data_IF_013297938777
#
_entry.id   IF_013297938777
#
_cell.length_a   1.000
_cell.length_b   1.000
_cell.length_c   1.000
_cell.angle_alpha   90.00
_cell.angle_beta   90.00
_cell.angle_gamma   90.00
#
_symmetry.space_group_name_H-M   'P 1'
#
loop_
_entity.id
_entity.type
_entity.pdbx_description
1 polymer ?
#
# COMPACT_ATOMS: atom_id res chain seq x y z
N UNK A 1 -22.59 27.29 32.50
CA UNK A 1 -21.11 26.69 32.44
C UNK A 1 -21.19 25.71 32.88
N UNK A 2 -20.96 25.27 31.20
CA UNK A 2 -21.35 23.65 30.90
C UNK A 2 -19.70 22.61 31.33
N UNK A 3 -19.74 21.96 31.66
CA UNK A 3 -18.37 21.12 32.10
C UNK A 3 -17.87 20.39 31.04
N UNK A 4 -17.08 20.95 29.74
CA UNK A 4 -16.49 19.46 28.48
C UNK A 4 -16.40 18.19 29.23
N UNK A 5 -16.83 17.10 28.45
CA UNK A 5 -16.62 15.85 29.02
C UNK A 5 -14.38 15.78 28.77
N UNK A 6 -14.38 14.79 29.58
CA UNK A 6 -13.23 14.55 29.75
C UNK A 6 -12.88 13.32 28.94
N UNK A 7 -11.85 13.65 27.75
CA UNK A 7 -11.18 12.51 26.81
C UNK A 7 -10.38 11.77 27.49
N UNK A 8 -10.98 10.44 28.07
CA UNK A 8 -10.05 9.60 28.03
C UNK A 8 -8.70 9.10 27.53
N UNK A 9 -7.58 9.63 27.89
CA UNK A 9 -6.62 9.09 27.72
C UNK A 9 -6.49 7.62 26.79
N UNK A 10 -6.18 7.73 25.70
CA UNK A 10 -5.75 6.44 24.98
C UNK A 10 -4.24 6.34 25.16
N UNK A 11 -3.57 5.76 26.26
CA UNK A 11 -2.37 5.15 26.32
C UNK A 11 -1.43 4.84 24.74
N UNK A 12 -0.90 5.78 24.37
CA UNK A 12 -0.10 5.75 23.38
C UNK A 12 1.18 4.75 23.76
N UNK A 13 1.10 3.55 23.60
CA UNK A 13 3.07 3.15 24.17
C UNK A 13 3.77 3.23 22.86
N UNK A 14 4.62 4.19 23.04
CA UNK A 14 5.71 3.89 21.98
C UNK A 14 6.56 2.57 22.23
N UNK A 15 7.15 1.99 21.09
CA UNK A 15 7.62 1.01 21.25
C UNK A 15 6.95 -0.19 21.55
N UNK A 16 6.40 -0.52 20.73
CA UNK A 16 6.08 -2.68 20.64
C UNK A 16 6.91 -2.64 19.58
N UNK A 17 8.32 -3.19 19.65
CA UNK A 17 8.78 -3.87 18.90
C UNK A 17 7.72 -5.11 18.67
N UNK A 18 7.83 -5.99 17.55
CA UNK A 18 6.60 -7.27 17.14
C UNK A 18 7.42 -8.06 17.80
N UNK A 19 6.40 -8.42 18.98
CA UNK A 19 6.93 -9.76 20.04
C UNK A 19 7.26 -10.76 18.86
N UNK A 20 8.25 -11.30 19.59
CA UNK A 20 8.79 -12.42 18.37
C UNK A 20 7.69 -13.39 17.92
N UNK A 21 6.93 -13.52 18.37
CA UNK A 21 5.90 -14.42 17.91
C UNK A 21 5.15 -14.18 16.51
N UNK A 22 4.79 -12.29 16.60
CA UNK A 22 4.40 -11.78 15.18
C UNK A 22 5.27 -11.81 13.90
N UNK A 23 6.01 -11.74 14.22
CA UNK A 23 7.66 -11.67 13.56
C UNK A 23 8.07 -13.16 12.93
N UNK A 24 7.62 -13.88 13.60
CA UNK A 24 7.88 -15.52 13.24
C UNK A 24 6.53 -15.78 12.62
N UNK A 25 5.56 -15.35 12.71
CA UNK A 25 4.31 -15.32 11.97
C UNK A 25 3.92 -14.79 10.39
N UNK A 26 4.88 -13.84 10.55
CA UNK A 26 5.22 -12.65 9.23
C UNK A 26 6.22 -13.29 8.47
N UNK A 27 6.04 -13.76 7.31
CA UNK A 27 7.32 -14.18 6.41
C UNK A 27 8.47 -13.27 6.19
N UNK A 28 9.45 -13.10 6.28
CA UNK A 28 10.69 -11.94 5.89
C UNK A 28 10.21 -11.66 4.25
N UNK A 29 10.02 -9.93 4.13
CA UNK A 29 10.18 -9.55 3.24
C UNK A 29 11.07 -8.78 2.44
N UNK A 30 11.33 -9.14 1.12
CA UNK A 30 12.51 -8.60 0.04
C UNK A 30 12.37 -7.60 0.09
N UNK A 31 11.96 -6.52 1.51
CA UNK A 31 11.73 -4.84 1.31
C UNK A 31 12.57 -4.37 2.76
N UNK A 32 12.68 -3.46 2.96
CA UNK A 32 13.57 -2.51 3.83
C UNK A 32 12.90 -2.38 5.54
N UNK A 33 13.40 -2.88 6.62
CA UNK A 33 12.17 -2.73 7.21
C UNK A 33 11.85 -1.36 7.84
N UNK A 34 11.13 -0.68 8.52
CA UNK A 34 10.69 -0.02 9.42
C UNK A 34 10.02 0.11 10.47
N UNK A 35 10.29 0.83 11.71
CA UNK A 35 9.49 1.15 12.98
C UNK A 35 7.91 0.54 13.06
N UNK A 36 7.61 -0.93 12.61
CA UNK A 36 6.62 -1.03 12.97
C UNK A 36 5.53 -1.01 14.34
N UNK A 37 4.53 0.01 13.83
CA UNK A 37 4.04 0.35 15.07
C UNK A 37 2.49 -0.62 15.05
N UNK A 38 2.54 -1.41 16.16
CA UNK A 38 1.34 -2.51 16.50
C UNK A 38 0.18 -2.25 17.98
N UNK A 39 -0.76 -2.44 17.75
CA UNK A 39 -1.77 -2.70 19.12
C UNK A 39 -2.20 -4.31 19.04
N UNK A 40 -2.63 -4.80 20.25
CA UNK A 40 -3.53 -5.74 20.65
C UNK A 40 -4.59 -5.29 20.76
N UNK A 41 -5.61 -5.59 20.63
CA UNK A 41 -6.95 -5.30 21.21
C UNK A 41 -7.93 -6.74 21.15
N UNK A 42 -8.60 -7.10 22.03
CA UNK A 42 -9.17 -8.74 21.84
C UNK A 42 -8.85 -9.15 21.17
N UNK A 43 -7.56 -9.85 21.45
CA UNK A 43 -6.91 -10.50 20.60
C UNK A 43 -6.32 -10.56 19.23
N UNK A 44 -7.00 -9.75 18.35
CA UNK A 44 -6.45 -9.55 17.22
C UNK A 44 -5.46 -8.26 17.39
N UNK A 45 -4.18 -8.31 16.33
CA UNK A 45 -3.18 -7.60 16.20
C UNK A 45 -3.51 -6.57 15.68
N UNK A 46 -3.31 -5.40 15.46
CA UNK A 46 -3.74 -4.25 14.53
C UNK A 46 -2.32 -3.53 13.81
N UNK A 47 -2.20 -3.03 12.83
CA UNK A 47 -1.09 -2.15 12.38
C UNK A 47 -1.57 -0.90 12.22
N UNK A 48 -0.63 0.56 12.16
CA UNK A 48 -0.68 1.55 12.01
C UNK A 48 -0.62 2.31 10.33
N UNK A 49 -1.71 2.21 9.94
CA UNK A 49 -1.35 2.66 8.78
C UNK A 49 -0.91 4.20 8.33
N UNK A 50 -0.16 4.46 8.21
CA UNK A 50 0.84 5.92 8.05
C UNK A 50 -0.19 7.32 7.32
N UNK A 51 -0.46 6.50 5.80
CA UNK A 51 -1.21 7.36 4.81
C UNK A 51 -2.88 7.72 5.17
N UNK A 52 -3.43 6.66 6.06
CA UNK A 52 -4.85 6.54 6.34
C UNK A 52 -5.07 7.10 7.73
N UNK A 53 -3.75 7.14 8.50
CA UNK A 53 -3.50 7.51 10.03
C UNK A 53 -4.34 6.87 11.24
N UNK A 54 -4.76 6.19 10.73
CA UNK A 54 -5.37 4.60 11.64
C UNK A 54 -5.11 3.34 11.74
N UNK A 55 -5.39 2.92 13.02
CA UNK A 55 -5.17 1.11 12.74
C UNK A 55 -6.09 0.46 12.32
N UNK A 56 -5.59 -0.37 11.96
CA UNK A 56 -6.47 -1.32 10.93
C UNK A 56 -5.82 -2.86 11.52
N UNK A 57 -6.44 -4.19 11.15
CA UNK A 57 -6.46 -5.20 11.26
C UNK A 57 -5.89 -5.88 10.53
N UNK A 58 -4.35 -6.32 10.90
CA UNK A 58 -2.73 -7.05 10.82
C UNK A 58 -3.43 -8.24 9.86
N UNK A 59 -3.31 -8.71 8.81
CA UNK A 59 -3.31 -9.18 7.94
C UNK A 59 -2.02 -9.59 7.18
N UNK A 60 -1.83 -10.63 6.36
CA UNK A 60 -0.71 -10.91 5.36
C UNK A 60 -0.45 -9.44 3.99
N UNK A 61 -1.54 -9.35 3.79
CA UNK A 61 -1.42 -8.10 2.71
C UNK A 61 -1.39 -6.99 3.41
N UNK A 62 -1.76 -6.50 4.13
CA UNK A 62 -1.65 -5.41 5.02
C UNK A 62 -0.50 -5.26 5.52
N UNK A 63 0.45 -6.03 5.99
CA UNK A 63 1.58 -6.24 6.03
C UNK A 63 2.77 -5.81 4.84
N UNK A 64 2.25 -6.22 3.88
CA UNK A 64 2.89 -6.17 2.74
C UNK A 64 2.51 -4.69 2.37
N UNK A 65 1.62 -4.15 2.04
CA UNK A 65 1.06 -2.83 2.04
C UNK A 65 2.09 -2.07 2.59
N UNK A 66 2.11 -2.00 3.78
CA UNK A 66 2.34 -1.28 5.07
C UNK A 66 4.19 -1.26 4.44
N UNK A 67 5.25 -1.95 4.48
CA UNK A 67 6.31 -2.38 4.10
C UNK A 67 6.88 -1.36 2.98
N UNK A 68 5.68 -1.55 2.02
CA UNK A 68 5.80 -0.97 0.40
C UNK A 68 5.73 -0.07 0.54
N UNK A 69 4.52 0.84 1.08
CA UNK A 69 3.95 2.48 0.89
C UNK A 69 5.23 2.82 1.78
N UNK A 70 5.60 2.23 2.90
CA UNK A 70 7.44 2.53 3.97
C UNK A 70 8.67 2.69 2.56
N UNK A 71 8.43 1.72 2.48
CA UNK A 71 9.69 1.54 0.84
C UNK A 71 9.41 3.03 -0.16
N UNK A 72 8.44 2.68 -0.55
CA UNK A 72 8.29 3.82 -1.57
C UNK A 72 8.92 5.55 -1.15
N UNK A 73 8.33 5.76 0.27
CA UNK A 73 8.47 6.67 0.89
C UNK A 73 9.88 7.45 1.46
N UNK A 74 10.08 6.39 2.19
CA UNK A 74 12.01 6.63 2.74
C UNK A 74 13.14 5.99 1.85
N UNK A 75 12.42 5.22 1.12
CA UNK A 75 13.74 4.79 0.11
C UNK A 75 13.82 5.21 -1.68
N UNK A 76 12.54 5.88 -1.74
CA UNK A 76 12.21 5.42 -3.01
C UNK A 76 11.71 7.33 -3.34
N UNK A 77 11.65 7.82 -2.32
CA UNK A 77 11.58 9.45 -2.12
C UNK A 77 10.27 9.70 -2.91
N UNK A 78 9.52 8.89 -2.41
CA UNK A 78 7.23 9.38 -3.14
C UNK A 78 6.65 9.85 -1.99
N UNK A 79 6.45 11.22 -2.58
CA UNK A 79 5.57 12.21 -1.31
C UNK A 79 4.87 11.60 -0.78
N UNK A 80 4.63 11.22 0.10
CA UNK A 80 3.35 10.55 1.00
C UNK A 80 2.04 11.12 0.63
N UNK A 81 2.48 12.80 0.71
CA UNK A 81 0.77 13.39 0.52
C UNK A 81 -0.02 13.52 -0.83
N UNK A 82 0.91 12.45 -2.06
CA UNK A 82 0.85 12.17 -3.22
C UNK A 82 -0.27 10.33 -3.17
N UNK A 83 0.58 10.13 -2.05
CA UNK A 83 -0.12 8.69 -1.83
C UNK A 83 -1.16 8.10 -1.29
N UNK A 84 -2.23 7.65 -1.68
CA UNK A 84 -3.64 6.98 -1.06
C UNK A 84 -3.90 5.47 -1.32
N UNK A 85 -4.30 5.34 -0.04
CA UNK A 85 -4.53 3.76 0.47
C UNK A 85 -5.88 3.27 0.64
N UNK A 86 -6.69 1.96 -0.10
CA UNK A 86 -8.13 1.69 -0.36
C UNK A 86 -8.78 2.96 -1.35
N UNK A 87 -7.75 3.39 -2.45
CA UNK A 87 -9.19 4.00 -3.11
C UNK A 87 -10.38 3.86 -4.05
N UNK A 88 -11.40 3.93 -3.65
CA UNK A 88 -12.37 2.97 -4.22
C UNK A 88 -12.87 3.73 -5.74
N UNK A 89 -13.24 2.72 -6.38
CA UNK A 89 -13.06 2.99 -7.63
C UNK A 89 -14.60 2.72 -8.63
N UNK A 90 -15.20 3.17 -9.45
CA UNK A 90 -16.27 2.51 -10.66
C UNK A 90 -15.86 1.55 -11.73
N UNK A 91 -15.57 0.30 -11.57
CA UNK A 91 -15.32 -0.44 -13.05
C UNK A 91 -16.43 -1.45 -13.49
N UNK A 92 -16.97 -1.04 -14.59
CA UNK A 92 -18.30 -1.34 -15.09
C UNK A 92 -19.03 -1.03 -14.06
N UNK A 93 -19.51 -0.13 -13.68
CA UNK A 93 -20.77 0.27 -12.81
C UNK A 93 -21.11 -0.48 -11.35
N UNK A 94 -19.64 -1.56 -10.90
CA UNK A 94 -19.10 -2.21 -9.48
C UNK A 94 -18.04 -1.56 -8.97
N UNK A 95 -18.39 -0.83 -7.98
CA UNK A 95 -17.25 -0.49 -6.75
C UNK A 95 -16.13 -1.14 -6.05
N UNK A 96 -15.33 -1.02 -6.20
CA UNK A 96 -14.14 -1.52 -6.38
C UNK A 96 -12.90 -0.91 -5.87
N UNK A 97 -11.82 -1.36 -4.87
CA UNK A 97 -10.96 -1.06 -4.16
C UNK A 97 -9.71 -1.25 -4.81
N UNK A 98 -8.68 0.04 -5.19
CA UNK A 98 -7.58 -0.10 -5.70
C UNK A 98 -6.68 -0.07 -4.16
N UNK A 99 -5.76 -0.55 -4.17
CA UNK A 99 -4.95 -0.85 -2.70
C UNK A 99 -4.19 0.32 -2.23
N UNK A 100 -3.39 0.92 -3.31
CA UNK A 100 -2.53 2.06 -3.64
C UNK A 100 -2.57 2.79 -4.60
N UNK A 101 -2.86 4.13 -4.48
CA UNK A 101 -2.33 5.30 -5.89
C UNK A 101 -1.52 6.14 -5.34
N UNK A 102 -0.32 6.73 -6.60
CA UNK A 102 0.00 7.88 -6.51
C UNK A 102 -0.49 8.39 -7.49
N UNK A 103 -0.61 9.59 -7.30
CA UNK A 103 -1.15 11.03 -7.93
C UNK A 103 -0.05 11.75 -8.40
N UNK A 104 -0.28 12.11 -9.56
CA UNK A 104 0.65 13.65 -10.12
C UNK A 104 0.15 14.88 -9.48
N UNK A 105 1.47 15.67 -8.99
CA UNK A 105 1.65 16.88 -8.01
C UNK A 105 0.69 17.83 -8.61
N UNK A 106 -0.23 18.04 -9.56
CA UNK A 106 -0.72 18.73 -10.31
C UNK A 106 -1.77 17.93 -10.49
N UNK A 107 -3.38 18.35 -10.00
CA UNK A 107 -4.79 17.21 -10.43
C UNK A 107 -4.56 15.83 -9.22
N UNK A 108 -5.98 15.59 -9.75
CA UNK A 108 -6.17 14.28 -9.40
C UNK A 108 -5.85 12.96 -9.87
N UNK A 109 -5.03 13.07 -11.03
CA UNK A 109 -4.92 12.24 -11.61
C UNK A 109 -3.84 11.10 -11.57
N UNK A 110 -4.38 9.68 -11.46
CA UNK A 110 -3.58 9.07 -11.34
C UNK A 110 -2.28 8.67 -11.59
N UNK A 111 -1.06 8.54 -11.38
CA UNK A 111 0.16 8.80 -12.02
C UNK A 111 0.45 6.72 -11.70
N UNK A 112 0.55 6.36 -10.99
CA UNK A 112 0.89 4.95 -10.67
C UNK A 112 -0.32 4.57 -9.82
N UNK A 113 -0.51 3.16 -10.01
CA UNK A 113 -1.41 1.96 -9.56
C UNK A 113 -1.19 1.13 -8.52
N UNK A 114 -1.23 0.60 -7.68
CA UNK A 114 -0.49 -0.76 -6.87
C UNK A 114 -1.58 -1.57 -6.11
N UNK A 115 -0.96 -2.81 -6.78
CA UNK A 115 -1.96 -3.89 -6.23
C UNK A 115 -0.92 -4.87 -5.30
N UNK A 116 -1.35 -5.09 -3.91
CA UNK A 116 -0.75 -6.25 -2.91
C UNK A 116 -1.77 -7.27 -2.75
N UNK A 117 -0.22 -8.73 -2.77
CA UNK A 117 -1.22 -10.10 -1.90
C UNK A 117 -0.13 -9.51 -0.68
N UNK A 118 -0.83 -11.05 0.10
CA UNK A 118 0.36 -11.80 0.80
C UNK A 118 1.20 -12.94 0.54
N UNK A 119 1.99 -12.62 1.40
CA UNK A 119 3.17 -13.24 0.80
C UNK A 119 3.82 -14.89 0.25
N UNK A 120 2.68 -15.32 0.98
CA UNK A 120 2.49 -16.97 0.35
C UNK A 120 1.71 -17.04 -1.19
N UNK A 121 1.32 -15.43 -1.51
CA UNK A 121 0.36 -15.80 -2.80
C UNK A 121 1.19 -15.86 -4.59
N UNK A 122 1.43 -16.24 -4.69
CA UNK A 122 1.99 -16.17 -6.15
C UNK A 122 1.54 -14.94 -7.19
N UNK A 123 2.44 -14.47 -7.41
CA UNK A 123 1.79 -13.14 -8.12
C UNK A 123 1.58 -14.08 -9.63
N UNK A 124 0.15 -14.00 -10.03
CA UNK A 124 0.15 -14.32 -11.65
C UNK A 124 -0.43 -13.86 -12.39
N UNK A 125 -0.86 -14.02 -13.71
CA UNK A 125 -1.43 -13.46 -14.78
C UNK A 125 -2.90 -12.87 -14.04
N UNK A 126 -3.78 -13.79 -13.09
CA UNK A 126 -4.79 -13.10 -12.99
C UNK A 126 -4.96 -11.75 -12.11
N UNK A 127 -3.85 -11.82 -11.30
CA UNK A 127 -3.65 -10.72 -10.03
C UNK A 127 -2.91 -9.64 -11.12
N UNK A 128 -2.42 -9.47 -12.48
CA UNK A 128 -2.15 -8.55 -13.36
C UNK A 128 -3.43 -8.16 -14.20
N UNK A 129 -4.35 -9.18 -14.43
CA UNK A 129 -5.73 -8.99 -14.92
C UNK A 129 -6.67 -7.94 -14.28
N UNK A 130 -6.51 -8.42 -12.76
CA UNK A 130 -7.14 -7.21 -11.60
C UNK A 130 -6.42 -5.81 -11.97
N UNK A 131 -5.73 -5.55 -11.44
CA UNK A 131 -4.70 -4.34 -11.32
C UNK A 131 -5.31 -3.69 -13.23
N UNK A 132 -5.13 -4.43 -13.89
CA UNK A 132 -5.48 -4.01 -15.46
C UNK A 132 -6.96 -3.21 -15.30
N UNK A 133 -7.87 -4.04 -14.99
CA UNK A 133 -9.21 -3.66 -14.85
C UNK A 133 -9.34 -2.54 -14.38
N UNK A 134 -8.55 -2.11 -13.45
CA UNK A 134 -8.61 -0.94 -12.57
C UNK A 134 -7.87 -0.05 -13.14
N UNK A 135 -6.91 -0.27 -14.27
CA UNK A 135 -6.24 0.79 -14.99
C UNK A 135 -7.05 1.31 -16.03
N UNK A 136 -8.13 0.01 -16.59
CA UNK A 136 -9.26 0.95 -17.87
C UNK A 136 -10.01 1.79 -17.55
N UNK A 137 -9.73 2.29 -16.47
CA UNK A 137 -10.54 3.95 -15.71
C UNK A 137 -9.68 5.07 -15.46
N UNK A 138 -8.77 4.50 -14.28
CA UNK A 138 -7.49 5.16 -13.82
C UNK A 138 -6.90 5.56 -15.15
N UNK A 139 -6.34 5.24 -15.54
CA UNK A 139 -5.62 5.03 -17.03
C UNK A 139 -4.12 5.79 -16.31
N UNK A 140 -3.51 5.35 -15.31
CA UNK A 140 -2.16 5.36 -14.47
C UNK A 140 -1.04 4.65 -15.61
N UNK A 141 -0.30 5.81 -15.46
CA UNK A 141 1.11 5.71 -16.25
C UNK A 141 1.86 4.31 -16.05
N UNK A 142 2.14 3.70 -14.53
CA UNK A 142 2.45 3.08 -13.98
C UNK A 142 2.16 2.28 -13.23
N UNK A 143 2.28 0.45 -13.12
CA UNK A 143 1.38 -0.13 -12.57
C UNK A 143 2.21 -0.88 -11.90
N UNK A 144 2.02 -1.15 -10.35
CA UNK A 144 3.07 -2.43 -9.64
C UNK A 144 2.27 -3.12 -9.24
N UNK A 145 2.23 -4.50 -8.84
CA UNK A 145 1.95 -5.62 -8.10
C UNK A 145 2.87 -6.10 -7.18
N UNK A 146 2.95 -6.66 -5.94
CA UNK A 146 3.76 -6.70 -5.29
C UNK A 146 2.91 -7.67 -4.19
N UNK A 147 3.94 -8.94 -3.87
CA UNK A 147 3.44 -10.09 -2.28
C UNK A 147 4.58 -9.84 -1.64
N UNK A 148 5.24 -8.76 -1.32
CA UNK A 148 6.24 -8.46 -0.29
C UNK A 148 7.63 -9.32 -0.90
N UNK A 149 7.37 -10.47 -1.32
CA UNK A 149 8.72 -11.42 -1.76
C UNK A 149 9.16 -11.04 -3.34
N UNK A 150 8.18 -10.81 -4.02
CA UNK A 150 8.48 -10.74 -5.77
C UNK A 150 7.58 -8.86 -6.00
N UNK A 151 8.41 -8.18 -6.80
CA UNK A 151 7.66 -6.74 -7.02
C UNK A 151 8.25 -6.89 -8.63
N UNK A 152 7.00 -6.88 -9.38
CA UNK A 152 6.80 -6.58 -10.67
C UNK A 152 5.84 -5.06 -11.08
N UNK A 153 6.76 -4.14 -11.80
CA UNK A 153 6.66 -2.82 -12.17
C UNK A 153 6.55 -2.91 -13.93
N UNK A 154 5.65 -2.25 -14.48
CA UNK A 154 5.46 -1.74 -16.00
C UNK A 154 4.77 -0.76 -15.91
N UNK A 155 5.54 0.17 -16.92
CA UNK A 155 4.86 1.11 -17.58
C UNK A 155 3.66 0.87 -18.95
N UNK A 156 2.90 2.27 -18.87
CA UNK A 156 1.31 2.04 -19.98
C UNK A 156 1.76 2.63 -21.00
N UNK A 157 2.26 2.46 -22.15
CA UNK A 157 2.23 3.36 -23.49
C UNK A 157 0.99 3.42 -24.23
N UNK A 158 -0.18 4.20 -23.30
CA UNK A 158 -1.32 4.46 -24.57
C UNK A 158 -1.56 5.13 -25.62
N UNK A 159 -0.08 5.66 -26.00
CA UNK A 159 -0.17 6.17 -27.65
C UNK A 159 0.27 5.14 -28.55
N UNK A 160 1.18 4.09 -28.21
CA UNK A 160 1.02 2.57 -29.16
C UNK A 160 0.78 1.52 -28.32
N UNK A 161 0.00 1.37 -27.02
CA UNK A 161 -1.03 0.16 -26.90
C UNK A 161 0.28 -0.87 -25.95
N UNK A 162 1.83 -0.30 -25.76
CA UNK A 162 2.16 -1.39 -24.91
C UNK A 162 2.39 -1.25 -23.77
N UNK A 163 2.75 -2.21 -23.26
CA UNK A 163 3.30 -2.58 -21.47
C UNK A 163 4.74 -3.33 -21.69
N UNK A 164 5.68 -2.27 -21.17
CA UNK A 164 7.03 -2.34 -20.42
C UNK A 164 7.22 -3.05 -19.22
N UNK A 165 7.87 -3.77 -19.18
CA UNK A 165 8.36 -4.22 -17.56
C UNK A 165 9.49 -3.62 -17.10
N UNK A 166 10.03 -3.05 -16.43
CA UNK A 166 10.76 -2.62 -15.55
C UNK A 166 11.67 -3.10 -14.98
N UNK A 167 13.04 -3.55 -14.75
CA UNK A 167 13.71 -4.05 -13.84
C UNK A 167 13.24 -4.02 -12.64
N UNK A 168 13.00 -2.15 -12.15
CA UNK A 168 13.28 -2.39 -10.84
C UNK A 168 12.09 -1.48 -10.62
N UNK A 169 11.75 -0.70 -9.13
CA UNK A 169 10.41 0.58 -9.19
C UNK A 169 11.48 1.77 -9.34
N UNK A 170 11.19 2.42 -9.99
CA UNK A 170 11.90 4.14 -10.25
C UNK A 170 12.20 4.71 -8.83
N UNK A 171 12.74 5.30 -8.73
CA UNK A 171 12.50 6.67 -8.28
C UNK A 171 11.22 7.78 -8.07
N UNK A 172 11.32 8.42 -7.14
CA UNK A 172 10.17 9.00 -7.41
C UNK A 172 10.53 9.95 -8.91
N UNK A 173 11.57 10.52 -9.11
CA UNK A 173 12.48 11.62 -9.37
C UNK A 173 12.67 11.06 -11.02
N UNK A 174 12.24 9.85 -11.28
CA UNK A 174 12.47 9.28 -12.77
C UNK A 174 11.18 8.81 -13.41
N UNK A 175 10.22 9.14 -12.45
CA UNK A 175 8.78 8.81 -13.15
C UNK A 175 8.34 9.76 -14.32
#
# INVERSE_FOLDING_TARGET
MAKLPKTKDCKVTPNSIPTKAIADKMKSLNLPTYPVRTRREKGETFIYDFLRQRYLRLTPEEWVRQHFTHYLVEHKHYPAGLLGNEITIQVGGVSRRCDSVLYHQVGTTPRMIIEYKAPHIPITQAVFQQIYSYNSVLRADYLIVSNGIAHYCCRVDYQKMEVRYLTDIPDYTEL
#
